data_IF_069862580210
#
_entry.id   IF_069862580210
#
_cell.length_a   1.000
_cell.length_b   1.000
_cell.length_c   1.000
_cell.angle_alpha   90.00
_cell.angle_beta   90.00
_cell.angle_gamma   90.00
#
_symmetry.space_group_name_H-M   'P 1'
#
loop_
_entity.id
_entity.type
_entity.pdbx_description
1 polymer ?
#
# COMPACT_ATOMS: atom_id res chain seq x y z
N UNK A 1 -13.80 -20.44 -1.71
CA UNK A 1 -13.58 -18.91 -2.07
C UNK A 1 -12.69 -18.76 -1.23
N UNK A 2 -11.76 -17.83 -0.98
CA UNK A 2 -10.61 -17.90 0.00
C UNK A 2 -11.34 -16.32 0.71
N UNK A 3 -11.56 -16.67 2.08
CA UNK A 3 -11.95 -15.62 3.25
C UNK A 3 -11.25 -15.42 3.49
N UNK A 4 -10.84 -14.05 4.18
CA UNK A 4 -9.99 -13.54 5.53
C UNK A 4 -10.58 -14.16 6.59
N UNK A 5 -9.85 -15.06 7.60
CA UNK A 5 -10.11 -15.89 8.62
C UNK A 5 -8.61 -15.82 9.97
N UNK A 6 -9.56 -15.78 10.86
CA UNK A 6 -8.58 -16.17 11.89
C UNK A 6 -7.08 -17.16 11.23
N UNK A 7 -6.05 -16.46 12.26
CA UNK A 7 -4.79 -17.42 11.72
C UNK A 7 -4.35 -17.70 11.04
N UNK A 8 -4.79 -17.10 9.54
CA UNK A 8 -3.80 -16.72 7.97
C UNK A 8 -3.25 -15.41 8.00
N UNK A 9 -1.97 -15.63 7.47
CA UNK A 9 -1.24 -14.27 6.94
C UNK A 9 -1.68 -14.06 5.86
N UNK A 10 -2.08 -12.56 5.77
CA UNK A 10 -1.92 -11.53 4.58
C UNK A 10 -1.36 -10.64 4.27
N UNK A 11 -1.39 -10.07 3.13
CA UNK A 11 -0.41 -9.10 2.94
C UNK A 11 -1.33 -7.76 3.05
N UNK A 12 -1.35 -6.85 3.86
CA UNK A 12 -2.12 -5.41 4.09
C UNK A 12 -0.94 -4.64 3.21
N UNK A 13 -2.04 -4.17 2.28
CA UNK A 13 -1.42 -2.45 1.36
C UNK A 13 -2.20 -1.62 0.76
N UNK A 14 -1.27 -0.61 1.07
CA UNK A 14 -1.77 1.14 1.61
C UNK A 14 -0.27 1.59 0.45
N UNK A 15 -1.42 2.13 -1.05
CA UNK A 15 -0.32 2.06 -2.12
C UNK A 15 1.08 1.44 -1.92
N UNK A 16 2.00 2.07 -1.71
CA UNK A 16 3.07 1.64 -2.23
C UNK A 16 4.01 0.83 -0.39
N UNK A 17 2.78 1.04 0.66
CA UNK A 17 3.51 0.67 2.20
C UNK A 17 2.69 -0.51 1.87
N UNK A 18 3.50 -1.74 1.93
CA UNK A 18 3.26 -3.31 2.79
C UNK A 18 3.33 -4.01 3.03
N UNK A 19 2.83 -4.52 4.16
CA UNK A 19 2.85 -5.32 5.52
C UNK A 19 2.57 -6.54 5.23
N UNK A 20 3.35 -7.59 5.81
CA UNK A 20 2.77 -8.84 6.08
C UNK A 20 2.08 -8.75 7.58
N UNK A 21 1.22 -9.46 7.74
CA UNK A 21 0.11 -9.69 8.85
C UNK A 21 0.02 -11.03 9.18
N UNK A 22 -0.10 -11.39 10.59
CA UNK A 22 -1.26 -12.47 10.60
C UNK A 22 -2.77 -12.17 11.50
N UNK A 23 -3.58 -12.81 10.79
CA UNK A 23 -4.61 -12.24 11.49
C UNK A 23 -5.07 -13.11 12.82
N UNK A 24 -5.40 -12.07 13.68
CA UNK A 24 -5.56 -12.84 14.90
C UNK A 24 -7.28 -13.00 14.90
N UNK A 25 -7.46 -13.86 16.50
CA UNK A 25 -8.91 -13.74 16.69
C UNK A 25 -9.67 -12.49 17.49
N UNK A 26 -10.59 -12.14 17.28
CA UNK A 26 -11.41 -11.13 17.86
C UNK A 26 -11.30 -11.03 19.46
N UNK A 27 -10.95 -12.43 20.11
CA UNK A 27 -10.86 -12.29 21.73
C UNK A 27 -9.55 -11.96 21.84
N UNK A 28 -8.49 -11.63 21.22
CA UNK A 28 -7.15 -10.90 21.67
C UNK A 28 -7.45 -9.16 22.37
N UNK A 29 -6.70 -8.67 22.90
CA UNK A 29 -6.41 -6.93 23.27
C UNK A 29 -6.37 -6.37 22.73
N UNK A 30 -6.92 -5.13 23.11
CA UNK A 30 -7.44 -4.22 21.78
C UNK A 30 -5.94 -3.79 20.91
N UNK A 31 -4.40 -4.14 21.31
CA UNK A 31 -3.55 -3.86 20.51
C UNK A 31 -3.20 -5.22 19.88
N UNK A 32 -3.65 -6.62 19.72
CA UNK A 32 -3.70 -7.42 18.71
C UNK A 32 -4.55 -7.06 17.37
N UNK A 33 -5.89 -6.29 17.47
CA UNK A 33 -6.44 -5.91 16.65
C UNK A 33 -5.93 -4.47 15.71
N UNK A 34 -5.23 -4.15 16.10
CA UNK A 34 -4.25 -2.91 15.81
C UNK A 34 -3.26 -3.38 14.94
N UNK A 35 -2.97 -2.95 13.80
CA UNK A 35 -2.12 -2.99 12.59
C UNK A 35 -1.48 -1.88 12.61
N UNK A 36 0.04 -1.19 12.95
CA UNK A 36 1.01 0.07 12.56
C UNK A 36 1.28 -0.11 11.15
N UNK A 37 0.49 0.35 10.38
CA UNK A 37 1.19 0.52 8.36
C UNK A 37 1.75 2.00 9.09
N UNK A 38 3.22 2.06 8.43
CA UNK A 38 3.69 3.66 8.14
C UNK A 38 4.10 4.16 10.09
N UNK A 39 3.37 5.70 9.59
CA UNK A 39 2.52 5.89 10.89
C UNK A 39 1.30 5.91 11.80
N UNK A 40 0.79 4.82 10.85
CA UNK A 40 -0.91 4.87 11.18
C UNK A 40 -1.14 4.02 11.92
N UNK A 41 -1.85 3.63 12.88
CA UNK A 41 -2.74 2.54 13.74
C UNK A 41 -4.02 2.41 12.98
N UNK A 42 -4.44 0.93 12.51
CA UNK A 42 -5.73 0.62 12.00
C UNK A 42 -6.15 -0.54 12.50
N UNK A 43 -7.24 -0.30 12.90
CA UNK A 43 -8.39 -1.38 13.45
C UNK A 43 -8.63 -2.03 12.12
N UNK A 44 -8.26 -3.70 12.05
CA UNK A 44 -8.91 -4.73 11.32
C UNK A 44 -9.49 -5.77 11.83
N UNK A 45 -10.35 -5.19 12.80
CA UNK A 45 -11.74 -6.14 13.42
C UNK A 45 -12.45 -6.50 12.41
N UNK A 46 -13.00 -5.65 11.53
CA UNK A 46 -13.83 -5.67 10.03
C UNK A 46 -13.56 -6.36 9.30
N UNK A 47 -12.49 -6.75 9.02
CA UNK A 47 -12.05 -7.35 7.58
C UNK A 47 -12.16 -8.81 7.55
N UNK A 48 -12.52 -9.65 8.88
CA UNK A 48 -12.61 -10.69 8.70
C UNK A 48 -14.73 -10.76 8.27
N UNK A 49 -13.89 -12.38 7.55
CA UNK A 49 -15.14 -12.76 6.54
C UNK A 49 -15.13 -11.91 5.52
N UNK A 50 -14.81 -11.36 4.85
CA UNK A 50 -14.40 -10.67 3.63
C UNK A 50 -13.45 -11.44 2.90
N UNK A 51 -13.43 -11.18 1.07
CA UNK A 51 -12.75 -11.98 0.10
C UNK A 51 -11.49 -11.55 0.67
N UNK A 52 -10.58 -12.50 -0.02
CA UNK A 52 -9.20 -11.88 -0.32
C UNK A 52 -9.31 -10.86 -1.38
N UNK A 53 -8.84 -10.13 -1.25
CA UNK A 53 -8.69 -8.96 -2.29
C UNK A 53 -9.67 -7.98 -1.88
N UNK A 54 -10.32 -7.81 -0.71
CA UNK A 54 -11.19 -7.13 -0.47
C UNK A 54 -10.64 -5.62 0.00
N UNK A 55 -11.09 -4.54 -0.55
CA UNK A 55 -10.76 -3.43 -0.82
C UNK A 55 -11.69 -2.64 0.96
N UNK A 56 -10.53 -2.16 1.59
CA UNK A 56 -11.39 -1.30 2.46
C UNK A 56 -11.20 0.71 3.16
N UNK A 57 -11.98 1.63 3.11
CA UNK A 57 -11.63 2.12 3.39
C UNK A 57 -11.29 2.99 5.10
N UNK A 58 -10.15 3.87 5.25
CA UNK A 58 -9.52 4.20 6.49
C UNK A 58 -10.94 5.43 7.22
N UNK A 59 -11.29 5.32 8.17
CA UNK A 59 -12.55 5.80 8.61
C UNK A 59 -11.45 7.03 9.95
N UNK A 60 -11.57 7.26 10.46
CA UNK A 60 -10.76 8.19 11.57
C UNK A 60 -11.19 8.03 12.59
N UNK A 61 -10.44 7.86 13.35
CA UNK A 61 -10.89 7.86 14.93
C UNK A 61 -10.52 8.78 15.90
N UNK A 62 -9.21 8.45 16.56
CA UNK A 62 -8.50 9.48 17.26
C UNK A 62 -7.24 9.78 17.12
N UNK A 63 -6.25 10.66 16.35
CA UNK A 63 -5.00 10.83 16.01
C UNK A 63 -4.68 10.61 14.64
N UNK A 64 -4.04 9.62 15.20
CA UNK A 64 -3.17 7.96 13.79
C UNK A 64 -4.15 7.22 13.79
N UNK A 65 -5.26 6.95 14.80
CA UNK A 65 -5.98 5.88 14.74
C UNK A 65 -7.02 5.30 13.44
N UNK A 66 -7.19 4.71 13.09
CA UNK A 66 -8.30 4.44 12.01
C UNK A 66 -9.15 3.21 11.72
N UNK A 67 -10.27 3.30 11.59
CA UNK A 67 -10.93 1.70 11.27
C UNK A 67 -11.14 1.68 9.51
N UNK A 68 -10.98 0.37 9.33
CA UNK A 68 -11.13 0.09 7.72
C UNK A 68 -12.42 -0.89 8.13
N UNK A 69 -13.30 -0.28 7.38
CA UNK A 69 -14.97 -0.37 6.75
C UNK A 69 -14.55 -0.77 4.95
N UNK A 70 -15.30 -1.66 5.39
CA UNK A 70 -15.71 -2.40 3.73
C UNK A 70 -15.64 -1.42 3.21
N UNK A 71 -15.59 -1.70 1.32
CA UNK A 71 -15.76 -0.62 0.54
C UNK A 71 -15.70 -1.05 -0.89
N UNK A 72 -17.12 -1.33 -1.42
CA UNK A 72 -16.78 -2.29 -2.42
C UNK A 72 -15.94 -1.48 -4.22
N UNK A 73 -15.37 0.19 -3.73
CA UNK A 73 -14.70 0.99 -4.93
C UNK A 73 -14.09 1.91 -3.77
N UNK A 74 -12.98 1.89 -5.02
CA UNK A 74 -11.77 3.10 -4.22
C UNK A 74 -12.58 4.71 -5.13
N UNK A 75 -12.58 5.42 -4.74
CA UNK A 75 -12.96 6.94 -5.10
C UNK A 75 -11.35 7.32 -5.85
N UNK A 76 -11.66 7.29 -7.55
CA UNK A 76 -11.19 8.68 -7.95
C UNK A 76 -11.10 10.10 -7.44
N UNK A 77 -10.36 11.00 -7.11
CA UNK A 77 -10.65 11.95 -6.63
C UNK A 77 -10.25 13.16 -8.19
N UNK A 78 -10.18 12.68 -8.68
CA UNK A 78 -9.76 13.86 -10.05
C UNK A 78 -11.12 14.03 -10.68
N UNK A 79 -11.84 13.38 -10.94
CA UNK A 79 -13.36 13.76 -12.13
C UNK A 79 -14.21 14.20 -11.03
N UNK A 80 -14.07 13.84 -9.58
CA UNK A 80 -14.94 14.94 -8.70
C UNK A 80 -14.10 16.39 -8.32
N UNK A 81 -12.83 16.10 -7.95
CA UNK A 81 -12.22 17.44 -7.77
C UNK A 81 -12.34 18.61 -9.04
N UNK A 82 -12.28 18.04 -10.04
CA UNK A 82 -11.73 18.50 -11.87
C UNK A 82 -13.24 19.60 -11.92
N UNK A 83 -14.46 18.46 -11.86
CA UNK A 83 -15.40 19.01 -11.77
C UNK A 83 -15.21 20.74 -11.54
N UNK A 84 -15.81 20.96 -13.27
CA UNK A 84 -16.74 22.80 -13.46
C UNK A 84 -15.51 23.51 -13.23
N UNK A 85 -13.97 23.06 -13.12
CA UNK A 85 -12.74 23.96 -12.46
C UNK A 85 -12.35 24.17 -14.31
N UNK A 86 -11.89 25.07 -14.41
CA UNK A 86 -11.52 25.78 -16.17
C UNK A 86 -9.69 25.33 -15.93
N UNK A 87 -9.32 25.43 -16.99
CA UNK A 87 -8.20 25.13 -16.87
C UNK A 87 -7.23 26.29 -17.82
N UNK A 88 -5.96 26.30 -17.73
CA UNK A 88 -5.37 27.17 -18.31
C UNK A 88 -4.46 26.59 -19.71
N UNK A 89 -3.90 27.28 -20.72
CA UNK A 89 -3.35 26.80 -21.93
C UNK A 89 -1.93 26.38 -21.62
N UNK A 90 -1.06 27.16 -21.16
CA UNK A 90 0.21 27.04 -20.76
C UNK A 90 0.54 27.64 -19.18
N UNK A 91 1.85 28.06 -18.83
CA UNK A 91 2.77 28.33 -17.83
C UNK A 91 3.20 29.71 -18.32
N UNK A 92 3.31 30.50 -19.22
CA UNK A 92 4.29 31.81 -19.26
C UNK A 92 3.61 32.67 -18.29
N UNK A 93 2.59 32.98 -17.28
CA UNK A 93 2.26 33.68 -16.34
C UNK A 93 2.23 32.99 -14.76
N UNK A 94 3.00 32.05 -14.90
CA UNK A 94 3.38 30.92 -13.62
C UNK A 94 4.48 31.44 -13.32
N UNK A 95 4.43 32.17 -11.97
CA UNK A 95 5.30 32.52 -10.50
C UNK A 95 5.26 31.00 -9.82
N UNK A 96 6.92 30.24 -9.72
CA UNK A 96 6.87 30.07 -8.21
C UNK A 96 6.69 30.83 -7.26
N UNK A 97 5.41 31.11 -6.63
CA UNK A 97 5.04 31.95 -5.43
C UNK A 97 4.87 30.88 -4.11
N UNK A 98 6.04 30.74 -2.97
CA UNK A 98 5.47 30.06 -1.82
C UNK A 98 4.38 30.44 -1.09
N UNK A 99 3.52 31.53 -1.48
CA UNK A 99 2.27 32.21 -0.68
C UNK A 99 1.15 31.31 -2.26
N UNK A 100 1.15 30.79 -3.11
CA UNK A 100 0.24 30.33 -4.00
C UNK A 100 -1.01 29.33 -3.29
N UNK A 101 -0.32 28.89 -2.24
CA UNK A 101 -1.31 27.89 -1.36
C UNK A 101 -1.11 28.56 -0.08
N UNK A 102 -3.19 28.80 0.26
CA UNK A 102 -3.24 29.69 1.20
C UNK A 102 -3.52 29.02 2.62
N UNK A 103 -3.74 27.36 2.62
CA UNK A 103 -3.86 26.75 3.59
C UNK A 103 -2.24 25.85 4.36
N UNK A 104 -1.81 27.09 5.61
CA UNK A 104 -0.86 26.11 5.95
C UNK A 104 -0.78 24.67 6.57
N UNK A 105 1.05 24.49 6.75
CA UNK A 105 0.84 23.16 6.74
C UNK A 105 -0.03 23.00 8.25
N UNK A 106 0.00 23.56 9.09
CA UNK A 106 -0.68 23.07 10.33
C UNK A 106 -2.72 22.92 10.20
N UNK A 107 -3.17 23.93 9.49
CA UNK A 107 -3.81 23.96 9.23
C UNK A 107 -4.63 22.30 8.18
N UNK A 108 -4.20 22.13 7.09
CA UNK A 108 -3.56 20.85 6.75
C UNK A 108 -3.40 19.51 7.50
N UNK A 109 -2.65 19.70 8.43
CA UNK A 109 -2.88 18.18 9.46
C UNK A 109 -3.65 18.19 10.35
N UNK A 110 -4.83 19.89 10.69
CA UNK A 110 -5.93 20.04 11.30
C UNK A 110 -6.76 19.10 11.07
N UNK A 111 -7.19 19.17 9.63
CA UNK A 111 -8.07 18.48 8.85
C UNK A 111 -8.51 17.14 9.06
N UNK A 112 -6.80 16.73 9.09
CA UNK A 112 -6.34 15.47 8.95
C UNK A 112 -7.08 14.78 10.20
N UNK A 113 -6.95 15.62 11.53
CA UNK A 113 -7.35 15.00 12.94
C UNK A 113 -8.57 15.36 12.96
N UNK A 114 -9.05 16.33 12.65
CA UNK A 114 -11.12 16.14 12.44
C UNK A 114 -11.28 15.19 11.57
N UNK A 115 -10.88 14.26 11.23
CA UNK A 115 -11.00 13.33 9.95
C UNK A 115 -12.00 13.81 8.82
N UNK A 116 -11.50 15.10 8.23
CA UNK A 116 -12.08 15.46 7.15
C UNK A 116 -11.66 14.36 6.23
N UNK A 117 -12.41 14.26 5.25
CA UNK A 117 -12.48 13.22 3.96
C UNK A 117 -11.21 13.61 3.14
N UNK A 118 -10.89 12.34 2.23
CA UNK A 118 -9.41 13.20 1.58
C UNK A 118 -10.22 14.14 0.06
N UNK A 119 -11.13 13.44 -0.06
CA UNK A 119 -11.74 14.23 -1.21
C UNK A 119 -12.07 15.94 -0.62
N UNK A 120 -12.53 16.24 0.25
CA UNK A 120 -12.79 17.48 0.96
C UNK A 120 -11.63 17.93 1.22
N UNK A 121 -10.11 17.80 1.81
CA UNK A 121 -9.25 17.99 2.37
C UNK A 121 -8.53 18.38 0.74
N UNK A 122 -8.61 17.57 -0.55
CA UNK A 122 -8.15 17.78 -2.10
C UNK A 122 -8.74 19.17 -2.36
N UNK A 123 -10.43 19.06 -2.22
CA UNK A 123 -10.92 20.40 -2.60
C UNK A 123 -10.77 21.50 -1.67
N UNK A 124 -10.59 21.64 -0.31
CA UNK A 124 -9.85 22.76 0.08
C UNK A 124 -8.77 23.45 -0.37
N UNK A 125 -8.09 22.55 -1.03
CA UNK A 125 -6.77 22.85 -1.00
C UNK A 125 -6.08 23.29 -2.54
N UNK A 126 -7.36 22.94 -3.32
CA UNK A 126 -7.71 23.43 -4.57
C UNK A 126 -8.40 24.59 -4.22
N UNK A 127 -9.43 25.05 -3.77
CA UNK A 127 -10.05 26.18 -3.62
C UNK A 127 -9.00 27.15 -3.15
N UNK A 128 -8.24 26.91 -2.08
CA UNK A 128 -7.05 28.01 -1.66
C UNK A 128 -5.85 27.79 -2.40
N UNK A 129 -5.47 27.50 -3.56
CA UNK A 129 -4.64 27.55 -4.98
C UNK A 129 -4.71 28.86 -5.76
N UNK A 130 -4.38 29.79 -5.51
CA UNK A 130 -4.49 30.99 -6.38
C UNK A 130 -4.21 30.77 -7.40
N UNK A 131 -2.84 29.79 -7.82
CA UNK A 131 -2.60 29.50 -9.43
C UNK A 131 -3.40 28.52 -9.57
N UNK A 132 -4.31 27.67 -8.95
CA UNK A 132 -4.62 26.55 -9.71
C UNK A 132 -5.16 26.48 -11.29
N UNK A 133 -6.42 27.11 -11.44
CA UNK A 133 -7.01 27.33 -12.50
C UNK A 133 -5.96 27.95 -13.83
N UNK A 134 -4.69 28.32 -13.15
CA UNK A 134 -4.17 29.04 -14.44
C UNK A 134 -3.32 27.87 -14.80
N UNK A 135 -3.22 26.56 -13.99
CA UNK A 135 -2.60 25.53 -14.58
C UNK A 135 -3.36 24.81 -16.01
N UNK A 136 -2.21 24.19 -16.64
CA UNK A 136 -2.83 23.18 -17.69
C UNK A 136 -3.32 21.94 -17.15
N UNK A 137 -4.13 21.75 -17.96
CA UNK A 137 -5.28 20.45 -17.93
C UNK A 137 -4.54 19.23 -17.16
N UNK A 138 -3.11 18.72 -17.67
CA UNK A 138 -2.66 18.17 -16.94
C UNK A 138 -1.80 18.25 -15.70
N UNK A 139 -1.54 19.10 -15.83
CA UNK A 139 -0.85 20.06 -14.43
C UNK A 139 -1.83 20.19 -13.17
N UNK A 140 -2.88 20.02 -13.64
CA UNK A 140 -4.40 20.00 -12.62
C UNK A 140 -4.09 18.60 -11.95
N UNK A 141 -4.97 17.55 -13.46
CA UNK A 141 -4.64 16.18 -12.69
C UNK A 141 -3.49 15.72 -12.50
N UNK A 142 -2.10 15.93 -12.47
CA UNK A 142 -0.76 16.00 -11.68
C UNK A 142 -0.97 16.54 -10.57
N UNK A 143 -1.47 17.44 -10.27
CA UNK A 143 -1.59 17.90 -8.94
C UNK A 143 -2.57 17.45 -7.91
N UNK A 144 -3.86 17.53 -8.15
CA UNK A 144 -4.77 16.09 -7.89
C UNK A 144 -3.84 14.59 -7.47
N UNK A 145 -3.69 14.44 -8.26
CA UNK A 145 -3.23 12.92 -8.07
C UNK A 145 -1.96 12.49 -6.97
N UNK A 146 -1.52 13.87 -6.95
CA UNK A 146 -0.37 14.16 -5.82
C UNK A 146 -0.68 14.40 -4.35
N UNK A 147 -1.90 14.76 -4.44
CA UNK A 147 -2.46 14.83 -3.83
C UNK A 147 -3.55 13.95 -2.72
N UNK A 148 -3.78 13.09 -3.92
CA UNK A 148 -4.81 11.79 -3.96
C UNK A 148 -3.85 10.88 -3.03
N UNK A 149 -2.78 11.07 -3.51
CA UNK A 149 -1.75 9.55 -3.09
C UNK A 149 -1.02 10.21 -1.61
N UNK A 150 -1.17 11.61 -1.05
CA UNK A 150 -0.13 11.82 0.04
C UNK A 150 -1.67 11.51 1.40
N UNK A 151 -2.88 11.76 0.53
CA UNK A 151 -4.21 11.64 1.44
C UNK A 151 -4.90 10.45 1.27
N UNK A 152 -4.33 9.47 0.25
CA UNK A 152 -5.12 8.17 0.05
C UNK A 152 -5.50 7.34 1.43
N UNK A 153 -6.41 6.84 1.44
CA UNK A 153 -7.24 6.61 2.54
C UNK A 153 -7.44 5.04 2.85
N UNK A 154 -7.29 4.03 1.47
CA UNK A 154 -7.63 2.61 1.07
C UNK A 154 -6.38 1.73 1.24
N UNK A 155 -6.97 0.60 2.15
CA UNK A 155 -6.12 -0.39 2.02
C UNK A 155 -6.96 -1.69 1.33
N UNK A 156 -5.74 -2.67 1.21
CA UNK A 156 -6.30 -3.98 0.06
C UNK A 156 -6.19 -4.87 1.18
N UNK A 157 -6.35 -6.10 1.43
CA UNK A 157 -5.86 -7.35 1.95
C UNK A 157 -5.60 -8.49 1.44
N UNK A 158 -4.56 -8.42 0.41
CA UNK A 158 -3.77 -9.32 -0.28
C UNK A 158 -3.50 -10.47 0.20
N UNK A 159 -3.54 -11.73 -0.73
CA UNK A 159 -2.84 -13.18 -0.33
C UNK A 159 -1.18 -12.94 -0.64
N UNK A 160 -0.60 -13.39 0.49
CA UNK A 160 0.90 -13.21 0.51
C UNK A 160 1.29 -14.24 -0.78
N UNK A 161 1.58 -13.82 -1.87
CA UNK A 161 2.37 -14.44 -2.74
C UNK A 161 4.01 -14.02 -2.97
N UNK A 162 4.77 -14.58 -3.67
CA UNK A 162 6.69 -14.66 -3.39
C UNK A 162 6.92 -13.04 -4.54
N UNK A 163 5.53 -13.26 -5.31
CA UNK A 163 5.96 -11.91 -6.06
C UNK A 163 5.65 -10.51 -5.22
N UNK A 164 4.57 -10.58 -4.55
CA UNK A 164 4.33 -9.39 -3.62
C UNK A 164 5.28 -9.35 -2.26
N UNK A 165 5.82 -10.32 -1.78
CA UNK A 165 6.85 -10.52 -0.62
C UNK A 165 8.18 -10.19 -1.02
N UNK A 166 8.57 -10.15 -2.48
CA UNK A 166 9.77 -9.87 -2.64
C UNK A 166 9.76 -9.14 -3.23
N UNK A 167 8.62 -8.17 -3.88
CA UNK A 167 8.64 -6.75 -3.87
C UNK A 167 8.19 -5.82 -2.81
N UNK A 168 7.95 -6.41 -1.44
CA UNK A 168 7.92 -5.50 -0.66
C UNK A 168 9.30 -5.28 0.11
N UNK A 169 10.13 -6.47 0.54
CA UNK A 169 10.94 -6.94 1.07
C UNK A 169 12.11 -5.62 -0.05
N UNK A 170 11.72 -5.54 -0.88
CA UNK A 170 13.09 -4.98 -1.95
C UNK A 170 12.67 -3.54 -1.80
N UNK A 171 11.36 -3.06 -1.83
CA UNK A 171 10.71 -1.48 -1.55
C UNK A 171 11.35 -0.96 0.09
N UNK A 172 11.60 -2.19 0.97
CA UNK A 172 11.59 -1.88 2.39
C UNK A 172 13.37 -1.99 2.50
N UNK A 173 13.79 -2.73 2.35
CA UNK A 173 15.33 -2.43 2.65
C UNK A 173 16.39 -3.80 1.11
N UNK A 174 16.64 -3.05 0.12
CA UNK A 174 17.21 -4.15 -0.93
C UNK A 174 17.83 -4.79 -0.42
N UNK A 175 18.92 -4.32 0.44
CA UNK A 175 20.33 -4.94 0.90
C UNK A 175 20.24 -5.76 1.78
N UNK A 176 19.00 -6.31 2.76
CA UNK A 176 18.70 -7.60 3.23
C UNK A 176 18.22 -8.79 2.47
N UNK A 177 18.11 -8.46 1.06
CA UNK A 177 17.94 -9.68 -0.23
C UNK A 177 19.16 -9.27 -0.53
N UNK A 178 19.88 -9.24 -0.77
CA UNK A 178 21.28 -8.74 -1.49
C UNK A 178 21.10 -7.92 -2.83
N UNK A 179 20.08 -7.07 -2.61
CA UNK A 179 19.26 -6.38 -3.78
C UNK A 179 18.71 -7.45 -5.22
N UNK A 180 18.25 -8.50 -4.49
CA UNK A 180 17.64 -9.39 -5.59
C UNK A 180 16.12 -8.83 -5.85
N UNK A 181 15.75 -8.41 -7.35
CA UNK A 181 14.79 -7.91 -7.33
C UNK A 181 13.79 -9.30 -8.12
N UNK A 182 12.57 -9.06 -8.19
CA UNK A 182 11.70 -10.05 -8.73
C UNK A 182 11.92 -10.37 -9.79
N UNK A 183 12.19 -9.67 -10.54
CA UNK A 183 12.67 -10.27 -12.09
C UNK A 183 13.91 -10.88 -12.28
N UNK A 184 14.83 -10.79 -11.49
CA UNK A 184 16.05 -11.50 -11.42
C UNK A 184 15.91 -13.08 -10.49
N UNK A 185 14.47 -12.80 -9.37
CA UNK A 185 14.28 -14.01 -8.87
C UNK A 185 13.96 -14.91 -9.53
N UNK A 186 12.74 -14.22 -10.79
CA UNK A 186 12.12 -15.34 -11.76
C UNK A 186 13.02 -15.86 -12.41
N UNK A 187 14.22 -15.16 -12.82
CA UNK A 187 14.68 -15.88 -14.23
C UNK A 187 15.78 -17.25 -13.13
N UNK A 188 16.02 -16.70 -12.06
CA UNK A 188 16.81 -17.69 -11.12
C UNK A 188 16.03 -18.85 -11.05
N UNK A 189 14.47 -19.34 -10.57
CA UNK A 189 13.81 -20.28 -10.67
C UNK A 189 13.14 -20.89 -12.13
N UNK A 190 12.92 -19.80 -12.70
CA UNK A 190 13.05 -20.75 -14.23
C UNK A 190 14.39 -21.19 -14.45
N UNK A 191 15.52 -20.34 -14.73
CA UNK A 191 16.99 -21.29 -14.81
C UNK A 191 17.26 -22.21 -14.38
N UNK A 192 16.91 -22.65 -12.84
CA UNK A 192 17.00 -23.77 -12.64
C UNK A 192 15.51 -24.54 -12.44
N UNK A 193 14.90 -24.71 -13.40
CA UNK A 193 13.79 -25.87 -13.46
C UNK A 193 12.85 -26.11 -12.66
N UNK A 194 12.56 -24.99 -11.63
CA UNK A 194 11.77 -25.21 -10.41
C UNK A 194 10.36 -25.55 -10.73
N UNK A 195 10.25 -26.80 -10.68
CA UNK A 195 8.38 -27.05 -10.28
C UNK A 195 8.16 -28.56 -9.41
N UNK A 196 6.99 -28.93 -9.77
CA UNK A 196 6.11 -29.75 -8.40
C UNK A 196 6.92 -31.06 -8.86
N UNK A 197 7.14 -31.52 -8.10
CA UNK A 197 7.80 -33.04 -7.97
C UNK A 197 9.23 -32.95 -7.67
N UNK A 198 10.09 -32.23 -7.74
CA UNK A 198 11.71 -31.69 -7.88
C UNK A 198 12.29 -32.24 -6.45
N UNK A 199 13.29 -32.29 -6.26
CA UNK A 199 14.21 -31.98 -4.87
C UNK A 199 15.34 -31.17 -5.35
N UNK A 200 14.90 -30.28 -4.48
CA UNK A 200 16.40 -28.72 -5.63
C UNK A 200 17.20 -28.67 -3.49
N UNK A 201 18.43 -28.38 -3.87
CA UNK A 201 19.33 -27.98 -2.81
C UNK A 201 19.26 -26.57 -3.42
N UNK A 202 19.17 -25.61 -1.80
CA UNK A 202 19.28 -24.51 -1.90
C UNK A 202 20.53 -23.88 -0.79
N UNK A 203 21.33 -23.00 -1.10
CA UNK A 203 22.18 -22.29 -0.49
C UNK A 203 21.87 -20.76 -0.09
N UNK A 204 21.02 -20.60 0.91
CA UNK A 204 20.86 -18.95 1.20
C UNK A 204 21.47 -18.82 2.55
N UNK A 205 22.26 -17.64 2.08
CA UNK A 205 22.28 -16.69 3.74
C UNK A 205 22.33 -15.35 3.50
N UNK A 206 21.54 -14.70 4.31
CA UNK A 206 21.14 -13.10 4.20
C UNK A 206 20.00 -13.01 3.41
N UNK A 207 18.90 -13.65 2.91
CA UNK A 207 18.22 -13.12 1.98
C UNK A 207 16.81 -13.48 2.78
N UNK A 208 16.48 -13.63 4.15
CA UNK A 208 15.18 -13.75 5.27
C UNK A 208 14.70 -15.01 4.25
N UNK A 209 15.16 -15.68 4.06
CA UNK A 209 14.20 -16.94 3.67
C UNK A 209 13.57 -16.83 2.38
N UNK A 210 13.35 -15.87 1.58
CA UNK A 210 13.01 -15.17 0.36
C UNK A 210 13.19 -16.24 -1.26
N UNK A 211 14.46 -16.61 -1.10
CA UNK A 211 14.89 -17.94 -2.17
C UNK A 211 14.20 -19.59 -2.02
N UNK A 212 14.49 -19.60 -0.80
CA UNK A 212 13.83 -20.70 -0.46
C UNK A 212 12.28 -21.16 0.01
N UNK A 213 11.58 -19.57 0.09
CA UNK A 213 10.27 -19.64 0.01
C UNK A 213 10.02 -19.51 -1.21
N UNK A 214 10.64 -18.81 -2.16
CA UNK A 214 10.34 -19.01 -3.52
C UNK A 214 10.40 -20.27 -4.25
N UNK A 215 10.93 -20.60 -4.05
CA UNK A 215 11.29 -22.38 -4.46
C UNK A 215 9.85 -23.49 -3.93
N UNK A 216 10.73 -23.11 -2.60
CA UNK A 216 8.47 -23.91 -1.80
C UNK A 216 7.76 -23.34 -2.87
N UNK A 217 6.86 -22.12 -2.88
CA UNK A 217 5.99 -21.70 -3.53
C UNK A 217 5.67 -22.43 -5.23
N UNK A 218 6.86 -22.80 -6.00
CA UNK A 218 6.72 -23.01 -7.33
C UNK A 218 6.59 -25.26 -6.74
N UNK A 219 7.18 -25.49 -5.95
CA UNK A 219 7.39 -27.40 -5.70
C UNK A 219 5.63 -27.46 -5.41
N UNK A 220 4.98 -26.50 -4.32
CA UNK A 220 3.99 -26.74 -3.94
C UNK A 220 3.88 -27.91 -2.93
N UNK A 221 2.88 -29.01 -3.43
CA UNK A 221 2.46 -30.04 -2.20
C UNK A 221 3.54 -31.32 -2.35
N UNK A 222 3.88 -31.29 -3.63
CA UNK A 222 5.08 -32.18 -3.42
C UNK A 222 6.28 -31.81 -4.23
N UNK A 223 7.13 -32.63 -3.11
CA UNK A 223 8.81 -32.57 -3.52
C UNK A 223 9.56 -32.00 -2.50
N UNK A 224 11.08 -31.94 -2.57
CA UNK A 224 11.52 -31.73 -1.55
C UNK A 224 12.47 -30.71 -1.96
N UNK A 225 12.92 -29.46 -0.57
CA UNK A 225 13.43 -28.58 -0.33
C UNK A 225 14.35 -28.69 0.64
N UNK A 226 16.16 -28.76 -0.17
CA UNK A 226 17.03 -28.79 1.46
C UNK A 226 17.32 -27.56 1.19
N UNK A 227 17.95 -27.12 2.99
CA UNK A 227 18.07 -25.48 2.64
C UNK A 227 19.55 -25.79 3.67
N UNK A 228 20.40 -25.58 2.61
CA UNK A 228 22.15 -25.43 3.40
C UNK A 228 21.74 -24.16 4.17
N UNK A 229 22.28 -23.59 5.63
CA UNK A 229 22.36 -22.55 5.61
C UNK A 229 24.02 -22.84 6.50
N UNK A 230 24.60 -21.30 6.78
CA UNK A 230 26.02 -21.02 7.39
C UNK A 230 25.63 -21.17 9.12
N UNK A 231 24.63 -20.74 9.92
CA UNK A 231 24.40 -20.99 11.26
C UNK A 231 24.21 -19.50 11.67
#
# INVERSE_FOLDING_TARGET
>A
MDYIKPGIYVLLRRKNLVKVIKIEEKKGSAKERQVQLGRDTIDISDVLGYKIGSIFKLVHQKGRNFKAVFTDRVSDLTDVVLEGIGSGENNQSQWDDITSQKLSHQEQAQLRKEGTSAADIVKQLVENNAAFELKTGFSQEKYVKKKEEKYFEYIEVLRPSIRLIAQMLYAQNPLKILNLRIDMLSQILTRANIRSGGRYLVFENSSLGLMTAAIMERVGSVGTVYQIHGG
#
